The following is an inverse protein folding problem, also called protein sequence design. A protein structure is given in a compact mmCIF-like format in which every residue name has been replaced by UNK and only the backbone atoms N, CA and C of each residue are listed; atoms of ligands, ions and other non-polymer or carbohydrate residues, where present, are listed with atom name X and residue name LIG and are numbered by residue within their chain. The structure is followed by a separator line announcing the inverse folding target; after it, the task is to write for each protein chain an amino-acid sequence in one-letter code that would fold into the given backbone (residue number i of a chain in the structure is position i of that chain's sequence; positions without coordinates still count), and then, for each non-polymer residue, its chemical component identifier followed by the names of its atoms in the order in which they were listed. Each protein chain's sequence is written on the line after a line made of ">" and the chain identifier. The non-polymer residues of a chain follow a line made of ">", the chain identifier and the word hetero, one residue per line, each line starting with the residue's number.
data_IF_722951054886
#
_entry.id   IF_722951054886
#
_cell.length_a   1.000
_cell.length_b   1.000
_cell.length_c   1.000
_cell.angle_alpha   90.00
_cell.angle_beta   90.00
_cell.angle_gamma   90.00
#
_symmetry.space_group_name_H-M   'P 1'
#
loop_
_entity.id
_entity.type
_entity.pdbx_description
1 polymer ?
#
# COMPACT_ATOMS: atom_id res chain seq x y z
N UNK A 1 -1.24 -6.53 -29.27
CA UNK A 1 -0.27 -7.05 -28.63
C UNK A 1 0.89 -6.76 -29.12
N UNK A 2 2.25 -6.30 -28.95
CA UNK A 2 3.45 -6.44 -29.77
C UNK A 2 4.09 -7.07 -29.10
N UNK A 3 3.99 -8.30 -28.12
CA UNK A 3 4.13 -9.30 -27.42
C UNK A 3 3.30 -10.37 -28.44
N UNK A 4 4.78 -11.24 -29.04
CA UNK A 4 3.91 -12.87 -29.77
C UNK A 4 3.28 -13.56 -28.46
N UNK A 5 1.96 -14.09 -29.17
CA UNK A 5 0.98 -15.00 -28.57
C UNK A 5 1.59 -15.69 -27.61
N UNK A 6 2.21 -16.63 -28.14
CA UNK A 6 3.65 -18.23 -27.86
C UNK A 6 4.19 -17.55 -26.25
N UNK A 7 4.69 -16.42 -26.49
CA UNK A 7 5.27 -15.75 -25.06
C UNK A 7 4.33 -15.63 -23.84
N UNK A 8 2.70 -15.71 -24.42
CA UNK A 8 2.37 -15.41 -23.29
C UNK A 8 0.95 -16.80 -22.89
N UNK A 9 1.41 -17.59 -23.43
CA UNK A 9 1.03 -19.19 -23.80
C UNK A 9 1.24 -19.88 -22.22
N UNK A 10 0.65 -20.39 -21.37
CA UNK A 10 0.93 -21.59 -20.12
C UNK A 10 1.43 -22.28 -21.13
N UNK A 11 0.96 -22.59 -22.37
CA UNK A 11 1.43 -24.24 -23.00
C UNK A 11 3.15 -24.26 -23.29
N UNK A 12 3.59 -23.23 -23.45
CA UNK A 12 4.96 -23.10 -24.07
C UNK A 12 6.18 -22.69 -22.28
N UNK A 13 5.22 -22.35 -21.22
CA UNK A 13 6.09 -22.39 -20.03
C UNK A 13 5.98 -24.21 -19.51
N UNK A 14 4.69 -24.62 -19.94
CA UNK A 14 4.94 -25.98 -19.58
C UNK A 14 5.52 -26.94 -20.55
N UNK A 15 5.42 -26.65 -21.75
CA UNK A 15 7.01 -27.47 -22.40
C UNK A 15 8.29 -27.24 -21.81
N UNK A 16 9.14 -25.81 -21.37
CA UNK A 16 9.77 -25.80 -20.63
C UNK A 16 10.40 -26.23 -19.54
N UNK A 17 9.30 -26.20 -18.71
CA UNK A 17 9.51 -27.64 -17.34
C UNK A 17 9.19 -28.88 -17.79
N UNK A 18 8.59 -29.37 -18.78
CA UNK A 18 8.96 -30.58 -19.34
C UNK A 18 10.33 -30.61 -19.31
N UNK A 19 10.79 -30.27 -20.22
CA UNK A 19 12.46 -30.07 -21.21
C UNK A 19 13.41 -29.98 -20.15
N UNK A 20 13.10 -29.35 -18.80
CA UNK A 20 14.15 -29.12 -17.54
C UNK A 20 13.93 -29.93 -16.44
N UNK A 21 12.90 -30.70 -16.70
CA UNK A 21 12.65 -31.96 -15.74
C UNK A 21 13.75 -33.13 -16.20
N UNK A 22 13.14 -33.47 -17.70
CA UNK A 22 14.23 -34.05 -18.22
C UNK A 22 15.58 -34.14 -18.66
N UNK A 23 16.06 -33.00 -18.47
CA UNK A 23 17.78 -32.43 -18.28
C UNK A 23 17.90 -32.78 -16.87
N UNK A 24 16.82 -32.92 -15.71
CA UNK A 24 17.15 -32.83 -14.31
C UNK A 24 17.50 -34.15 -14.12
N UNK A 25 16.99 -35.49 -14.70
CA UNK A 25 16.97 -36.35 -15.01
C UNK A 25 17.50 -37.19 -15.95
N UNK A 26 18.85 -36.48 -16.07
CA UNK A 26 19.94 -36.74 -17.33
C UNK A 26 19.48 -37.21 -18.78
N UNK A 27 18.02 -37.44 -18.82
CA UNK A 27 17.24 -37.65 -20.22
C UNK A 27 17.23 -36.99 -21.39
N UNK A 28 17.71 -35.63 -21.42
CA UNK A 28 18.25 -34.75 -22.44
C UNK A 28 19.27 -33.96 -22.11
N UNK A 29 19.83 -33.36 -22.68
CA UNK A 29 21.24 -32.26 -22.79
C UNK A 29 20.84 -30.98 -22.77
N UNK A 30 21.46 -29.88 -21.82
CA UNK A 30 21.52 -29.22 -21.60
C UNK A 30 22.14 -27.97 -22.78
N UNK A 31 22.77 -28.41 -23.53
CA UNK A 31 23.35 -27.73 -24.35
C UNK A 31 22.55 -27.73 -25.68
N UNK A 32 22.08 -28.20 -26.13
CA UNK A 32 21.13 -28.47 -27.29
C UNK A 32 19.57 -27.50 -26.60
N UNK A 33 19.34 -27.47 -25.37
CA UNK A 33 18.25 -27.28 -24.77
C UNK A 33 18.70 -25.25 -25.29
N UNK A 34 19.67 -25.11 -24.50
CA UNK A 34 20.17 -23.95 -24.92
C UNK A 34 20.07 -23.11 -26.06
N UNK A 35 20.70 -24.19 -27.16
CA UNK A 35 20.97 -23.62 -28.43
C UNK A 35 19.57 -23.70 -28.95
N UNK A 36 18.79 -24.43 -28.82
CA UNK A 36 17.44 -24.07 -29.26
C UNK A 36 16.30 -22.55 -28.81
N UNK A 37 16.74 -22.36 -27.42
CA UNK A 37 16.19 -20.98 -26.56
C UNK A 37 16.65 -19.83 -27.56
N UNK A 38 17.68 -19.92 -27.62
CA UNK A 38 18.81 -19.09 -28.20
C UNK A 38 18.22 -19.18 -30.07
N UNK A 39 18.18 -19.80 -30.37
CA UNK A 39 17.27 -19.73 -32.13
C UNK A 39 15.76 -19.27 -31.83
N UNK A 40 15.22 -19.68 -30.86
CA UNK A 40 14.31 -19.27 -30.54
C UNK A 40 13.62 -17.57 -30.27
N UNK A 41 14.92 -17.35 -29.31
CA UNK A 41 14.67 -16.04 -29.22
C UNK A 41 15.29 -14.98 -30.41
N UNK A 42 16.21 -15.38 -31.66
CA UNK A 42 16.64 -15.00 -32.56
C UNK A 42 15.25 -15.01 -33.37
N UNK A 43 14.85 -15.80 -33.38
CA UNK A 43 13.12 -15.77 -34.25
C UNK A 43 12.36 -14.78 -33.78
N UNK A 44 11.88 -14.77 -32.45
CA UNK A 44 11.21 -13.81 -31.86
C UNK A 44 11.62 -12.47 -32.25
N UNK A 45 13.32 -12.01 -32.13
CA UNK A 45 13.53 -10.66 -32.34
C UNK A 45 12.93 -10.26 -33.93
N UNK A 46 13.29 -11.47 -35.09
CA UNK A 46 13.11 -11.28 -36.26
C UNK A 46 11.46 -10.69 -36.68
N UNK A 47 10.80 -11.75 -35.69
CA UNK A 47 9.30 -11.35 -35.59
C UNK A 47 8.87 -9.92 -35.46
N UNK A 48 9.44 -9.05 -34.55
CA UNK A 48 9.19 -7.66 -33.57
C UNK A 48 9.83 -6.74 -34.87
N UNK A 49 10.92 -7.01 -35.22
CA UNK A 49 11.40 -6.41 -36.13
C UNK A 49 10.45 -5.55 -37.10
N UNK A 50 10.17 -7.25 -37.73
CA UNK A 50 8.96 -7.13 -39.26
C UNK A 50 7.75 -6.12 -38.46
N UNK A 51 7.24 -6.08 -37.49
CA UNK A 51 5.61 -5.81 -36.78
C UNK A 51 6.31 -4.73 -36.87
N UNK A 52 5.39 -3.66 -37.42
CA UNK A 52 5.22 -2.00 -37.47
C UNK A 52 4.21 -1.85 -36.69
N UNK A 53 3.54 -2.62 -35.47
CA UNK A 53 2.77 -1.97 -34.91
C UNK A 53 3.07 -1.14 -33.63
N UNK A 54 2.73 0.01 -33.74
CA UNK A 54 3.24 1.11 -32.37
C UNK A 54 2.66 0.79 -30.89
N UNK A 55 3.57 0.66 -30.05
CA UNK A 55 3.14 0.79 -28.26
C UNK A 55 1.94 1.69 -27.63
N UNK A 56 1.30 1.11 -27.31
CA UNK A 56 -0.05 1.45 -27.08
C UNK A 56 -0.13 1.78 -25.39
N UNK A 57 0.35 2.81 -24.81
CA UNK A 57 -0.42 2.35 -23.10
C UNK A 57 -2.06 1.71 -22.89
N UNK A 58 -2.32 1.13 -22.36
CA UNK A 58 -3.50 0.91 -22.09
C UNK A 58 -4.10 1.48 -20.87
N UNK A 59 -3.31 2.41 -19.92
CA UNK A 59 -3.79 2.56 -18.69
C UNK A 59 -3.48 4.42 -18.80
N UNK A 60 -4.22 4.70 -19.96
CA UNK A 60 -4.09 6.11 -20.76
C UNK A 60 -5.37 6.82 -19.66
N UNK A 61 -5.14 7.84 -18.70
CA UNK A 61 -6.86 8.12 -18.57
C UNK A 61 -6.92 9.75 -19.10
N UNK A 62 -7.79 10.22 -18.92
CA UNK A 62 -8.54 11.55 -19.80
C UNK A 62 -7.82 12.50 -18.71
N UNK A 63 -7.28 12.77 -18.16
CA UNK A 63 -7.05 13.61 -17.64
C UNK A 63 -5.66 14.27 -18.30
N UNK A 64 -5.14 15.19 -18.28
CA UNK A 64 -4.47 16.08 -19.05
C UNK A 64 -3.20 16.07 -17.99
N UNK A 65 -1.96 16.15 -17.81
CA UNK A 65 -0.79 16.89 -17.40
C UNK A 65 -0.69 18.19 -17.13
N UNK A 66 -0.73 19.14 -16.28
CA UNK A 66 -0.53 20.67 -16.22
C UNK A 66 0.66 20.90 -16.54
N UNK A 67 1.56 20.46 -16.93
CA UNK A 67 3.32 20.65 -17.19
C UNK A 67 3.20 20.88 -18.54
N UNK A 68 2.81 19.75 -19.36
CA UNK A 68 3.48 19.16 -20.88
C UNK A 68 1.26 18.84 -21.44
N UNK A 69 0.61 19.08 -20.85
CA UNK A 69 -0.70 19.00 -21.88
C UNK A 69 -1.22 17.14 -22.02
N UNK A 70 -0.45 16.65 -21.83
CA UNK A 70 -0.34 14.94 -22.57
C UNK A 70 -0.93 14.11 -21.73
N UNK A 71 -1.93 13.30 -22.07
CA UNK A 71 -2.35 12.20 -20.91
C UNK A 71 -1.86 11.83 -19.94
N UNK A 72 -2.49 11.35 -18.71
CA UNK A 72 -1.68 10.90 -17.82
C UNK A 72 -2.24 9.14 -17.46
N UNK A 73 -1.00 8.84 -17.06
CA UNK A 73 -1.48 7.16 -17.34
C UNK A 73 -1.78 6.54 -15.69
N UNK A 74 -2.96 5.74 -15.33
CA UNK A 74 -3.19 5.38 -13.90
C UNK A 74 -2.36 4.15 -13.72
N UNK A 75 -1.38 4.61 -12.56
CA UNK A 75 -0.54 3.68 -12.16
C UNK A 75 -1.04 3.30 -10.57
N UNK A 76 -0.78 1.63 -10.44
CA UNK A 76 -1.33 1.29 -9.04
C UNK A 76 0.21 1.07 -8.16
N UNK A 77 0.48 1.67 -7.12
CA UNK A 77 1.68 1.31 -6.65
C UNK A 77 1.48 0.60 -5.22
N UNK A 78 2.65 0.40 -4.28
CA UNK A 78 2.23 -0.05 -3.23
C UNK A 78 1.63 0.80 -2.04
N UNK A 79 2.03 2.04 -2.28
CA UNK A 79 1.35 3.38 -1.38
C UNK A 79 -0.59 3.10 -2.17
N UNK A 80 -1.19 2.93 -3.13
CA UNK A 80 -2.15 3.44 -3.67
C UNK A 80 -1.98 4.12 -4.73
N UNK A 81 -3.03 4.58 -5.53
CA UNK A 81 -3.00 4.52 -6.40
C UNK A 81 -2.50 6.22 -7.34
N UNK A 82 -1.78 6.75 -7.81
CA UNK A 82 -1.60 7.84 -8.89
C UNK A 82 -1.69 7.83 -10.41
N UNK A 83 -1.47 8.98 -10.88
CA UNK A 83 -1.68 9.44 -11.89
C UNK A 83 0.24 9.76 -12.45
N UNK A 84 0.43 9.30 -13.77
CA UNK A 84 2.03 9.72 -13.78
C UNK A 84 1.92 9.87 -15.00
N UNK A 85 2.06 11.00 -15.67
CA UNK A 85 2.88 11.87 -17.04
C UNK A 85 3.27 10.76 -17.86
N UNK A 86 2.42 10.21 -19.10
CA UNK A 86 3.04 9.62 -19.87
C UNK A 86 4.47 10.06 -20.78
N UNK A 87 4.66 11.21 -20.85
CA UNK A 87 6.48 11.85 -20.93
C UNK A 87 7.21 11.38 -19.86
N UNK A 88 8.11 10.06 -19.87
CA UNK A 88 8.87 10.53 -18.81
C UNK A 88 10.08 11.56 -18.92
N UNK A 89 10.38 12.67 -19.55
CA UNK A 89 10.88 13.67 -18.80
C UNK A 89 10.10 14.91 -18.27
N UNK A 90 9.02 14.92 -18.40
CA UNK A 90 7.95 15.81 -17.59
C UNK A 90 7.83 15.37 -16.21
N UNK A 91 7.89 13.78 -16.03
CA UNK A 91 7.72 13.28 -15.18
C UNK A 91 6.66 13.56 -13.71
N UNK A 92 5.90 14.54 -14.16
CA UNK A 92 4.83 15.12 -12.85
C UNK A 92 4.31 13.96 -12.64
N UNK A 93 3.48 13.80 -11.39
CA UNK A 93 2.71 12.59 -10.21
C UNK A 93 2.10 13.01 -9.58
N UNK A 94 0.35 12.63 -9.84
CA UNK A 94 -0.31 13.42 -8.90
C UNK A 94 -1.31 12.08 -8.16
N UNK A 95 -0.97 11.90 -6.82
CA UNK A 95 -1.72 11.13 -5.79
C UNK A 95 -3.28 10.99 -5.88
N UNK A 96 -3.94 10.11 -6.28
CA UNK A 96 -5.18 9.90 -6.43
C UNK A 96 -5.83 9.14 -4.94
N UNK A 97 -5.32 8.13 -4.67
CA UNK A 97 -5.32 7.62 -3.60
C UNK A 97 -4.15 7.40 -2.83
N UNK A 98 -4.48 7.58 -1.47
CA UNK A 98 -2.96 6.79 -0.65
C UNK A 98 -3.49 6.04 1.18
N UNK A 99 -3.21 4.47 0.61
CA UNK A 99 -3.12 3.82 1.76
C UNK A 99 -2.63 4.26 3.07
N UNK A 100 -3.71 4.43 3.91
CA UNK A 100 -2.93 4.69 5.37
C UNK A 100 -3.13 3.65 6.39
N UNK A 101 -1.96 3.60 7.20
CA UNK A 101 -2.49 3.01 8.69
C UNK A 101 -3.61 3.24 9.24
N UNK A 102 -4.61 4.22 9.07
CA UNK A 102 -5.54 5.05 9.72
C UNK A 102 -6.47 3.71 9.66
N UNK A 103 -7.14 3.18 11.12
CA UNK A 103 -7.95 2.00 10.80
C UNK A 103 -9.46 2.16 11.38
N UNK A 104 -10.01 1.92 10.41
CA UNK A 104 -11.58 1.94 10.64
C UNK A 104 -12.38 1.40 11.76
N UNK A 105 -13.59 2.84 11.97
CA UNK A 105 -13.73 2.20 13.53
C UNK A 105 -14.98 0.82 13.24
N UNK A 106 -15.23 0.80 12.54
CA UNK A 106 -16.52 -0.46 12.24
C UNK A 106 -16.36 -1.54 12.28
N UNK A 107 -14.71 -1.91 11.22
CA UNK A 107 -14.20 -3.32 10.45
C UNK A 107 -12.46 -3.52 10.89
N UNK A 108 -11.53 -2.19 11.39
CA UNK A 108 -10.63 -2.14 11.67
C UNK A 108 -9.68 -2.67 10.35
N UNK A 109 -10.26 -2.65 9.10
CA UNK A 109 -9.36 -2.26 8.26
C UNK A 109 -8.38 -0.87 7.78
N UNK A 110 -7.49 -1.18 7.20
CA UNK A 110 -7.06 0.23 6.86
C UNK A 110 -7.81 1.21 5.73
N UNK A 111 -7.18 2.70 6.24
CA UNK A 111 -8.51 3.48 5.04
C UNK A 111 -7.24 3.69 4.14
N UNK A 112 -8.34 3.78 2.88
CA UNK A 112 -7.75 4.49 1.88
C UNK A 112 -8.07 6.33 2.17
N UNK A 113 -7.23 7.02 2.05
CA UNK A 113 -7.38 8.68 1.60
C UNK A 113 -7.55 8.92 0.47
N UNK A 114 -8.34 9.49 -0.12
CA UNK A 114 -8.88 10.26 -1.20
C UNK A 114 -8.78 11.76 -1.51
N UNK A 115 -8.48 12.56 -2.29
CA UNK A 115 -8.93 13.90 -1.93
C UNK A 115 -7.41 15.13 -2.30
N UNK A 116 -7.82 16.09 -2.03
CA UNK A 116 -6.94 17.42 -2.59
C UNK A 116 -6.54 17.90 -1.44
N UNK A 117 -5.75 18.00 -0.84
CA UNK A 117 -5.96 19.56 0.70
C UNK A 117 -6.72 19.21 1.73
N UNK A 118 -7.04 19.84 2.53
CA UNK A 118 -8.32 19.58 3.52
C UNK A 118 -9.20 19.24 3.26
N UNK A 119 -9.92 18.48 1.66
CA UNK A 119 -10.68 17.78 1.67
C UNK A 119 -10.97 15.79 1.77
N UNK A 120 -9.75 15.91 1.83
CA UNK A 120 -9.21 14.37 2.08
C UNK A 120 -10.13 13.92 2.85
N UNK A 121 -10.47 12.46 2.22
CA UNK A 121 -11.78 11.66 2.82
C UNK A 121 -10.86 10.17 3.25
N UNK A 122 -11.12 9.99 4.00
CA UNK A 122 -11.01 8.52 4.95
C UNK A 122 -11.90 7.26 3.70
N UNK A 123 -11.97 6.44 2.97
CA UNK A 123 -12.79 5.28 2.64
C UNK A 123 -12.33 4.25 2.93
N UNK A 124 -13.22 3.11 3.47
CA UNK A 124 -13.15 2.03 3.91
C UNK A 124 -13.64 1.02 2.91
N UNK A 125 -13.09 -0.06 2.66
CA UNK A 125 -13.87 -1.48 1.90
C UNK A 125 -15.23 -1.57 2.47
N UNK A 126 -15.75 -1.30 3.84
CA UNK A 126 -17.01 -1.53 4.34
C UNK A 126 -18.04 -0.22 4.18
N UNK A 127 -17.77 0.51 2.97
CA UNK A 127 -18.55 1.69 2.79
C UNK A 127 -18.37 2.93 4.16
N UNK A 128 -17.54 3.10 4.92
CA UNK A 128 -17.14 3.86 6.10
C UNK A 128 -16.87 4.96 5.52
N UNK A 129 -16.85 6.11 5.61
CA UNK A 129 -16.12 7.70 4.85
C UNK A 129 -16.24 8.65 5.85
N UNK A 130 -15.19 9.03 6.21
CA UNK A 130 -14.77 9.91 7.14
C UNK A 130 -13.88 11.56 6.58
N UNK A 131 -13.85 12.21 7.15
CA UNK A 131 -13.16 13.89 6.38
C UNK A 131 -11.93 13.83 7.43
N UNK A 132 -10.76 14.26 6.56
CA UNK A 132 -9.74 14.32 7.45
C UNK A 132 -9.61 14.97 8.92
N UNK A 133 -10.33 16.04 9.07
CA UNK A 133 -10.04 17.41 10.11
C UNK A 133 -11.32 16.39 10.83
N UNK A 134 -12.30 15.74 10.74
CA UNK A 134 -13.04 14.72 11.70
C UNK A 134 -12.65 13.83 12.31
N UNK A 135 -11.07 13.46 11.45
CA UNK A 135 -10.78 12.09 11.73
C UNK A 135 -9.52 12.58 13.12
N UNK A 136 -8.71 13.73 12.90
CA UNK A 136 -7.48 14.15 13.32
C UNK A 136 -8.47 14.82 14.75
N UNK A 137 -9.47 15.56 14.44
CA UNK A 137 -10.32 16.15 15.72
C UNK A 137 -10.25 14.74 16.80
N UNK A 138 -10.94 13.43 16.46
CA UNK A 138 -10.82 12.94 17.16
C UNK A 138 -9.49 11.52 17.32
N UNK A 139 -8.88 11.66 16.98
CA UNK A 139 -7.28 11.48 17.21
C UNK A 139 -6.70 12.35 18.62
N UNK A 140 -6.92 13.72 18.62
CA UNK A 140 -6.70 14.27 19.76
C UNK A 140 -7.89 14.17 21.36
N UNK A 141 -8.46 13.23 21.34
CA UNK A 141 -9.09 12.92 22.29
C UNK A 141 -8.49 11.73 22.37
N UNK A 142 -8.31 11.87 23.96
CA UNK A 142 -6.90 11.17 24.97
C UNK A 142 -7.46 9.31 24.42
N UNK A 143 -6.35 8.50 24.44
CA UNK A 143 -6.73 7.28 24.09
C UNK A 143 -7.13 6.41 25.48
N UNK A 144 -7.49 4.87 25.12
CA UNK A 144 -7.46 4.37 26.82
C UNK A 144 -6.50 4.39 26.89
N UNK A 145 -5.08 4.30 26.26
CA UNK A 145 -3.77 4.14 27.43
C UNK A 145 -3.17 5.52 27.67
N UNK A 146 -3.68 6.94 27.39
CA UNK A 146 -3.36 7.93 27.43
C UNK A 146 -4.46 8.50 28.98
N UNK A 147 -5.38 7.47 29.14
CA UNK A 147 -6.55 7.85 30.08
C UNK A 147 -5.88 6.76 31.31
N UNK A 148 -5.76 5.70 31.12
CA UNK A 148 -4.63 5.02 31.76
C UNK A 148 -3.31 5.01 32.30
N UNK A 149 -2.99 6.04 31.68
CA UNK A 149 -1.80 6.23 32.24
C UNK A 149 -1.80 7.87 32.91
N UNK A 150 -3.00 8.58 33.01
CA UNK A 150 -3.46 9.46 33.62
C UNK A 150 -3.93 8.68 34.62
N UNK A 151 -4.70 8.02 34.85
CA UNK A 151 -5.20 7.41 36.19
C UNK A 151 -4.32 6.85 37.05
N UNK A 152 -2.88 6.27 36.53
CA UNK A 152 -1.76 5.72 36.95
C UNK A 152 -0.79 6.82 37.90
N UNK A 153 -0.94 8.24 36.81
CA UNK A 153 -0.31 8.86 37.29
C UNK A 153 -1.39 9.85 38.55
N UNK A 154 -2.37 10.26 38.36
CA UNK A 154 -3.17 10.51 39.62
C UNK A 154 -3.06 9.11 40.95
N UNK A 155 -2.80 8.27 40.82
CA UNK A 155 -2.67 7.23 42.08
C UNK A 155 -1.39 7.06 42.38
N UNK A 156 -0.75 7.70 41.80
CA UNK A 156 1.02 7.73 42.04
C UNK A 156 0.97 8.55 42.63
N UNK A 157 0.66 9.99 42.54
CA UNK A 157 0.41 11.73 42.76
C UNK A 157 -0.20 11.42 44.27
N UNK A 158 -1.38 10.19 44.33
CA UNK A 158 -2.12 9.98 45.45
C UNK A 158 -1.08 9.39 46.27
N UNK A 159 -0.31 8.18 46.44
CA UNK A 159 0.96 7.08 46.86
C UNK A 159 2.09 8.57 47.40
N UNK A 160 2.20 9.19 46.86
CA UNK A 160 3.65 9.90 46.56
C UNK A 160 3.28 10.99 48.06
N UNK A 161 1.79 11.28 48.13
CA UNK A 161 1.51 12.74 49.27
C UNK A 161 1.12 11.82 50.70
N UNK A 162 1.72 11.25 51.54
CA UNK A 162 1.40 11.01 52.79
C UNK A 162 1.90 12.18 53.37
N UNK A 163 1.12 13.65 52.80
CA UNK A 163 1.58 14.84 53.11
C UNK A 163 0.71 14.41 54.99
N UNK A 164 2.02 14.79 56.05
CA UNK A 164 1.44 14.81 57.46
C UNK A 164 0.20 15.41 57.86
N UNK A 165 -0.52 15.97 56.76
CA UNK A 165 -2.32 16.26 57.02
C UNK A 165 -3.36 14.78 56.49
N UNK A 166 -2.62 14.23 55.50
CA UNK A 166 -3.72 12.86 55.55
C UNK A 166 -3.49 11.79 56.25
N UNK A 167 -2.14 11.44 57.20
CA UNK A 167 -2.14 10.85 58.17
C UNK A 167 -2.45 11.21 59.23
N UNK A 168 -2.23 12.53 59.55
CA UNK A 168 -3.38 13.03 60.58
C UNK A 168 -4.90 13.20 60.87
N UNK A 169 -5.32 13.18 59.72
CA UNK A 169 -6.72 12.98 58.68
C UNK A 169 -6.97 11.35 59.29
N UNK A 170 -6.18 10.13 58.59
CA UNK A 170 -6.57 8.57 58.86
C UNK A 170 -6.05 8.57 60.78
N UNK A 171 -5.51 8.95 61.05
CA UNK A 171 -5.41 8.63 62.53
C UNK A 171 -6.74 9.35 63.51
N UNK A 172 -7.27 10.44 63.44
CA UNK A 172 -8.62 11.11 63.32
C UNK A 172 -9.67 9.93 62.98
N UNK A 173 -9.57 9.72 61.90
CA UNK A 173 -10.63 8.54 61.18
C UNK A 173 -11.06 7.55 62.13
N UNK A 174 -9.61 6.87 62.48
CA UNK A 174 -9.87 5.54 63.20
C UNK A 174 -9.83 5.54 65.03
N UNK A 175 -9.45 6.93 65.78
CA UNK A 175 -10.38 7.21 67.15
C UNK A 175 -11.64 7.63 66.76
N UNK A 176 -12.07 8.11 65.88
CA UNK A 176 -13.77 8.41 66.02
C UNK A 176 -14.81 7.25 65.54
N UNK A 177 -13.77 6.00 64.93
CA UNK A 177 -14.43 4.93 64.42
C UNK A 177 -14.77 3.41 65.86
N UNK A 178 -14.21 4.24 66.90
CA UNK A 178 -14.98 3.22 68.16
C UNK A 178 -16.29 4.12 69.26
#
# INVERSE_FOLDING_TARGET
>A
AIVPPDLQSAELTAKWEQELQLIAKGKARDDLFIAGMRDYAARLVKIVIANTKTYTHDNITRDKCPECGKYMLDVTGKRGRMLVCQDRDCGYRKSISVQTNARCPNCHKKLEMRGEGDKKTFFCVCGYREKLSAFEDKKDSAGKRDVQKYLQTQSNQQSAGSTALADQLAKWMEENNK
#
